data_IF_459909060153
#
_entry.id   IF_459909060153
#
_cell.length_a   1.000
_cell.length_b   1.000
_cell.length_c   1.000
_cell.angle_alpha   90.00
_cell.angle_beta   90.00
_cell.angle_gamma   90.00
#
_symmetry.space_group_name_H-M   'P 1'
#
loop_
_entity.id
_entity.type
_entity.pdbx_description
1 polymer ?
#
# COMPACT_ATOMS: atom_id res chain seq x y z
N UNK A 1 -1.54 -8.77 13.11
CA UNK A 1 -0.33 -9.20 12.94
C UNK A 1 -0.12 -8.85 11.56
N UNK A 2 1.47 -8.81 11.08
CA UNK A 2 1.82 -8.56 9.61
C UNK A 2 2.00 -10.15 9.26
N UNK A 3 1.76 -10.21 8.42
CA UNK A 3 2.29 -12.05 7.57
C UNK A 3 3.38 -11.76 7.23
N UNK A 4 4.15 -13.11 7.47
CA UNK A 4 5.44 -13.42 6.75
C UNK A 4 5.62 -13.20 5.45
N UNK A 5 6.19 -12.40 4.43
CA UNK A 5 6.36 -12.39 3.40
C UNK A 5 6.04 -13.41 2.16
N UNK A 6 5.44 -13.79 1.75
CA UNK A 6 5.46 -14.97 0.65
C UNK A 6 4.73 -15.65 0.86
N UNK A 7 3.77 -16.03 2.51
CA UNK A 7 2.67 -16.91 2.86
C UNK A 7 1.73 -16.99 1.72
N UNK A 8 0.92 -15.92 1.12
CA UNK A 8 0.16 -15.74 0.32
C UNK A 8 0.24 -15.95 -1.17
N UNK A 9 1.31 -15.15 -1.76
CA UNK A 9 1.48 -15.02 -3.03
C UNK A 9 3.07 -15.11 -3.14
N UNK A 10 3.03 -15.44 -4.73
CA UNK A 10 4.12 -15.71 -5.16
C UNK A 10 4.99 -14.50 -5.64
N UNK A 11 6.30 -13.97 -4.22
CA UNK A 11 6.76 -13.73 -4.30
C UNK A 11 7.89 -12.47 -5.33
N UNK A 12 8.63 -13.78 -6.26
CA UNK A 12 9.38 -13.35 -7.10
C UNK A 12 8.59 -13.47 -8.72
N UNK A 13 7.19 -13.59 -8.68
CA UNK A 13 6.87 -14.16 -9.67
C UNK A 13 6.79 -13.05 -10.77
N UNK A 14 7.22 -11.75 -10.64
CA UNK A 14 7.61 -10.69 -11.47
C UNK A 14 8.99 -11.10 -12.52
N UNK A 15 9.57 -12.07 -11.81
CA UNK A 15 10.90 -12.83 -12.89
C UNK A 15 10.90 -14.17 -13.15
N UNK A 16 9.46 -14.71 -13.23
CA UNK A 16 9.09 -15.89 -13.72
C UNK A 16 8.45 -15.86 -15.24
N UNK A 17 8.83 -17.26 -16.10
CA UNK A 17 8.20 -16.42 -17.15
C UNK A 17 7.18 -16.73 -17.93
N UNK A 18 6.21 -17.08 -17.01
CA UNK A 18 4.71 -17.19 -16.98
C UNK A 18 4.19 -15.77 -16.82
N UNK A 19 5.23 -15.18 -15.92
CA UNK A 19 4.22 -13.98 -15.55
C UNK A 19 4.11 -12.81 -16.37
N UNK A 20 5.19 -13.11 -17.39
CA UNK A 20 5.93 -11.61 -18.96
C UNK A 20 4.05 -11.28 -19.69
N UNK A 21 3.18 -12.13 -19.43
CA UNK A 21 2.10 -11.56 -20.55
C UNK A 21 1.36 -10.88 -19.13
N UNK A 22 1.41 -10.79 -18.25
CA UNK A 22 0.55 -9.91 -17.20
C UNK A 22 1.61 -8.56 -17.33
N UNK A 23 2.69 -8.78 -16.96
CA UNK A 23 3.24 -7.63 -16.46
C UNK A 23 3.68 -6.92 -18.01
N UNK A 24 3.50 -7.35 -19.01
CA UNK A 24 3.58 -6.72 -20.13
C UNK A 24 2.78 -5.58 -20.77
N UNK A 25 0.93 -5.80 -19.91
CA UNK A 25 0.21 -5.05 -20.06
C UNK A 25 0.24 -3.38 -18.85
N UNK A 26 1.12 -3.71 -18.32
CA UNK A 26 1.36 -2.58 -17.09
C UNK A 26 3.29 -1.54 -17.71
N UNK A 27 3.41 -2.60 -18.68
CA UNK A 27 5.28 -2.22 -19.23
C UNK A 27 4.86 -1.44 -20.69
N UNK A 28 5.75 -0.51 -21.01
CA UNK A 28 5.49 0.22 -22.42
C UNK A 28 7.26 0.32 -22.23
N UNK A 29 7.88 -0.31 -23.43
CA UNK A 29 9.36 -0.05 -23.85
C UNK A 29 10.30 -0.28 -22.54
N UNK A 30 10.25 -1.35 -21.93
CA UNK A 30 10.60 -1.83 -20.51
C UNK A 30 10.36 -0.39 -19.19
N UNK A 31 9.35 0.32 -19.59
CA UNK A 31 9.31 1.34 -18.24
C UNK A 31 8.22 1.31 -17.99
N UNK A 32 7.13 1.29 -16.88
CA UNK A 32 6.08 1.33 -16.38
C UNK A 32 5.05 2.11 -17.44
N UNK A 33 3.99 1.42 -17.64
CA UNK A 33 2.96 2.49 -18.46
C UNK A 33 2.17 3.52 -17.40
N UNK A 34 2.46 4.72 -17.69
CA UNK A 34 0.88 5.54 -17.05
C UNK A 34 -0.34 4.93 -17.10
N UNK A 35 -1.43 5.27 -16.26
CA UNK A 35 -2.64 4.89 -16.26
C UNK A 35 -3.01 5.91 -15.75
N UNK A 36 -4.24 7.05 -16.27
CA UNK A 36 -5.41 7.55 -15.65
C UNK A 36 -6.42 6.76 -14.68
N UNK A 37 -6.77 7.95 -14.14
CA UNK A 37 -8.15 6.99 -12.89
C UNK A 37 -8.74 6.23 -13.14
N UNK A 38 -8.91 6.28 -14.26
CA UNK A 38 -9.95 5.89 -15.26
C UNK A 38 -9.69 4.41 -15.93
N UNK A 39 -8.21 4.97 -16.29
CA UNK A 39 -7.78 3.82 -17.52
C UNK A 39 -7.83 2.34 -16.62
N UNK A 40 -7.43 1.18 -17.18
CA UNK A 40 -7.14 0.06 -16.67
C UNK A 40 -6.35 -0.89 -17.79
N UNK A 41 -5.33 -1.65 -17.40
CA UNK A 41 -4.47 -2.59 -18.35
C UNK A 41 -5.76 -3.63 -18.81
N UNK A 42 -5.57 -3.88 -20.36
CA UNK A 42 -6.59 -4.59 -21.07
C UNK A 42 -5.82 -6.12 -20.57
N UNK A 43 -6.74 -6.66 -20.16
CA UNK A 43 -6.80 -8.17 -20.56
C UNK A 43 -7.18 -8.79 -21.63
N UNK A 44 -6.75 -9.81 -22.22
CA UNK A 44 -8.01 -10.85 -23.27
C UNK A 44 -9.33 -11.56 -22.24
N UNK A 45 -10.45 -11.49 -23.31
CA UNK A 45 -11.45 -12.26 -22.50
C UNK A 45 -11.33 -13.76 -22.05
N UNK A 46 -10.18 -14.55 -22.75
CA UNK A 46 -9.74 -15.81 -22.51
C UNK A 46 -9.18 -15.80 -20.75
N UNK A 47 -8.43 -14.57 -20.45
CA UNK A 47 -7.70 -14.50 -19.25
C UNK A 47 -8.31 -13.91 -17.96
N UNK A 48 -8.94 -14.94 -17.52
CA UNK A 48 -9.70 -15.05 -16.38
C UNK A 48 -8.93 -13.72 -15.29
N UNK A 49 -8.65 -12.50 -15.14
CA UNK A 49 -8.27 -11.79 -13.97
C UNK A 49 -8.88 -11.08 -13.72
N UNK A 50 -9.09 -10.92 -12.47
CA UNK A 50 -9.59 -9.64 -11.57
C UNK A 50 -8.78 -8.69 -11.01
N UNK A 51 -9.42 -7.82 -11.20
CA UNK A 51 -8.84 -6.67 -10.58
C UNK A 51 -9.31 -6.58 -9.21
N UNK A 52 -8.94 -6.28 -7.91
CA UNK A 52 -8.76 -5.73 -7.10
C UNK A 52 -8.21 -4.01 -7.05
N UNK A 53 -9.11 -3.59 -6.48
CA UNK A 53 -8.92 -2.20 -5.95
C UNK A 53 -8.67 -1.45 -4.30
N UNK A 54 -7.68 -0.67 -4.28
CA UNK A 54 -7.28 -0.51 -2.50
C UNK A 54 -6.79 1.12 -2.38
N UNK A 55 -7.61 2.06 -1.91
CA UNK A 55 -6.99 2.77 -1.41
C UNK A 55 -5.72 3.04 -0.63
N UNK A 56 -4.36 3.39 -0.83
CA UNK A 56 -3.39 3.67 0.12
C UNK A 56 -2.99 5.18 0.27
N UNK A 57 -2.96 5.25 1.83
CA UNK A 57 -2.70 6.42 1.85
C UNK A 57 -1.43 6.89 2.35
N UNK A 58 -0.46 7.77 1.83
CA UNK A 58 1.17 7.93 1.99
C UNK A 58 0.76 9.37 2.57
N UNK A 59 1.79 8.74 4.39
CA UNK A 59 2.15 9.78 5.12
C UNK A 59 3.30 9.67 5.62
N UNK A 60 3.56 11.09 6.45
CA UNK A 60 5.01 11.56 6.81
C UNK A 60 5.29 12.74 6.52
N UNK A 61 6.09 13.55 7.33
CA UNK A 61 6.56 14.58 7.19
C UNK A 61 6.91 15.58 6.06
N UNK A 62 6.84 16.77 5.85
CA UNK A 62 6.86 17.45 4.52
C UNK A 62 8.73 17.29 4.22
N UNK A 63 9.05 16.96 3.45
CA UNK A 63 10.27 16.68 2.76
C UNK A 63 11.01 15.28 2.55
N UNK A 64 10.17 14.24 3.27
CA UNK A 64 10.56 13.20 3.31
C UNK A 64 10.43 12.07 2.27
N UNK A 65 10.04 12.55 1.21
CA UNK A 65 9.85 12.09 -0.19
C UNK A 65 8.71 11.18 -0.77
N UNK A 66 7.45 11.94 0.20
CA UNK A 66 6.25 10.97 -0.22
C UNK A 66 5.98 11.12 -2.19
N UNK A 67 5.49 12.02 -2.48
CA UNK A 67 5.83 11.97 -4.03
C UNK A 67 6.86 11.17 -4.65
N UNK A 68 7.80 11.58 -4.27
CA UNK A 68 8.89 10.56 -5.01
C UNK A 68 8.52 9.57 -5.15
N UNK A 69 7.89 8.94 -3.73
CA UNK A 69 7.57 7.31 -3.79
C UNK A 69 6.12 6.97 -4.35
N UNK A 70 5.16 7.62 -4.60
CA UNK A 70 4.75 7.52 -5.77
C UNK A 70 4.73 7.76 -6.78
N UNK A 71 5.34 8.44 -7.18
CA UNK A 71 6.01 8.30 -8.81
C UNK A 71 6.89 7.00 -9.02
N UNK A 72 7.69 6.86 -7.96
CA UNK A 72 8.21 5.83 -8.09
C UNK A 72 7.70 3.95 -8.36
N UNK A 73 6.85 3.92 -7.16
CA UNK A 73 5.90 3.16 -7.37
C UNK A 73 4.83 2.79 -8.78
N UNK A 74 4.59 4.07 -9.66
CA UNK A 74 4.08 4.05 -10.75
C UNK A 74 5.31 4.00 -11.82
N UNK A 75 6.42 4.36 -11.61
CA UNK A 75 7.63 3.77 -12.25
C UNK A 75 7.69 5.47 -13.74
N UNK A 76 7.12 6.91 -12.62
CA UNK A 76 6.97 8.42 -13.21
C UNK A 76 8.36 8.63 -12.86
N UNK A 77 8.55 9.76 -13.55
CA UNK A 77 9.82 10.56 -13.62
C UNK A 77 9.89 10.81 -11.77
N UNK A 78 11.09 10.84 -11.27
CA UNK A 78 11.56 11.48 -9.92
C UNK A 78 11.28 13.17 -9.83
N UNK A 79 9.93 13.53 -8.65
CA UNK A 79 10.81 15.24 -8.79
C UNK A 79 11.92 15.50 -8.36
N UNK A 80 12.58 16.30 -9.13
CA UNK A 80 14.12 16.99 -9.46
C UNK A 80 13.75 17.84 -7.91
N UNK A 81 12.89 18.43 -7.28
CA UNK A 81 12.84 19.36 -6.59
C UNK A 81 11.52 19.30 -5.73
N UNK A 82 11.62 19.80 -4.61
CA UNK A 82 10.66 19.44 -3.33
C UNK A 82 10.09 21.10 -3.46
N UNK A 83 8.53 20.26 -3.74
CA UNK A 83 7.52 21.50 -3.65
C UNK A 83 6.47 21.11 -2.52
N UNK A 84 6.21 21.47 -1.63
CA UNK A 84 5.06 21.01 -0.89
C UNK A 84 3.38 21.11 -1.67
N UNK A 85 3.00 19.73 -1.68
CA UNK A 85 1.55 19.41 -2.22
C UNK A 85 0.85 20.16 -1.49
N UNK A 86 0.02 20.93 -2.39
CA UNK A 86 -0.89 21.78 -1.91
C UNK A 86 -2.14 21.33 -1.80
N UNK A 87 -2.23 20.24 -2.27
CA UNK A 87 -3.85 19.29 -2.02
C UNK A 87 -3.36 17.62 -2.15
N UNK A 88 -4.26 17.48 -2.39
CA UNK A 88 -4.64 15.37 -2.53
C UNK A 88 -4.19 15.57 -4.07
N UNK A 89 -2.98 14.71 -4.22
CA UNK A 89 -2.73 14.11 -5.08
C UNK A 89 -2.86 12.17 -5.36
N UNK A 90 -3.76 12.04 -6.81
CA UNK A 90 -3.66 10.47 -6.73
C UNK A 90 -3.21 9.73 -8.03
N UNK A 91 -2.50 8.75 -7.41
CA UNK A 91 -1.56 8.11 -8.46
C UNK A 91 -1.68 6.50 -8.70
N UNK A 92 -2.54 5.94 -9.70
CA UNK A 92 -2.67 4.86 -9.75
C UNK A 92 -1.40 3.91 -10.46
N UNK A 93 -1.51 2.53 -9.47
CA UNK A 93 -0.43 1.50 -9.65
C UNK A 93 -1.22 0.08 -9.75
N UNK A 94 -0.94 0.16 -10.98
CA UNK A 94 -0.87 -1.71 -11.37
C UNK A 94 0.08 -2.53 -10.54
N UNK A 95 -0.66 -3.89 -10.06
CA UNK A 95 0.20 -4.74 -9.89
C UNK A 95 0.00 -6.18 -9.80
N UNK A 96 0.30 -7.02 -11.19
CA UNK A 96 -0.19 -8.40 -10.95
C UNK A 96 0.28 -8.99 -9.79
N UNK A 97 -0.09 -10.41 -9.46
CA UNK A 97 0.04 -11.07 -8.21
C UNK A 97 -0.28 -12.38 -8.45
N UNK A 98 0.42 -13.53 -8.33
CA UNK A 98 0.08 -14.65 -8.25
C UNK A 98 -0.14 -15.40 -7.09
N UNK A 99 -1.50 -15.85 -6.97
CA UNK A 99 -2.07 -16.51 -5.32
C UNK A 99 -1.42 -17.94 -5.52
N UNK A 100 -0.75 -18.36 -4.07
CA UNK A 100 0.28 -19.37 -4.21
C UNK A 100 -0.84 -20.66 -3.86
N UNK A 101 -2.17 -20.86 -3.21
CA UNK A 101 -2.74 -21.45 -3.04
C UNK A 101 -3.68 -22.06 -3.96
N UNK A 102 -4.68 -20.98 -4.86
CA UNK A 102 -5.05 -21.67 -6.42
C UNK A 102 -4.58 -21.26 -7.84
N UNK A 103 -3.47 -20.58 -7.43
CA UNK A 103 -2.03 -20.56 -8.44
C UNK A 103 -3.21 -19.01 -9.43
N UNK A 104 -3.99 -18.28 -9.01
CA UNK A 104 -5.14 -17.58 -9.52
C UNK A 104 -3.98 -16.73 -9.80
N UNK A 105 -4.30 -15.32 -10.82
CA UNK A 105 -3.81 -13.80 -11.12
C UNK A 105 -4.88 -13.30 -10.29
N UNK A 106 -4.16 -12.21 -9.66
CA UNK A 106 -5.13 -10.72 -9.63
C UNK A 106 -4.22 -9.86 -10.35
N UNK A 107 -4.93 -8.68 -10.15
CA UNK A 107 -4.24 -7.53 -10.72
C UNK A 107 -4.71 -6.30 -9.23
N UNK A 108 -3.98 -6.07 -8.58
CA UNK A 108 -3.78 -5.09 -8.07
C UNK A 108 -4.05 -3.71 -8.45
N UNK A 109 -5.07 -2.99 -8.33
CA UNK A 109 -4.84 -1.58 -8.34
C UNK A 109 -4.77 -0.56 -7.25
N UNK A 110 -4.14 -0.02 -6.79
CA UNK A 110 -3.48 0.79 -5.81
C UNK A 110 -3.62 2.33 -5.88
N UNK A 111 -4.89 2.90 -5.65
CA UNK A 111 -4.60 4.61 -5.62
C UNK A 111 -3.89 4.95 -4.53
N UNK A 112 -2.86 5.61 -4.87
CA UNK A 112 -2.31 6.18 -3.73
C UNK A 112 -2.34 7.49 -3.35
N UNK A 113 -2.83 7.84 -2.55
CA UNK A 113 -3.08 9.08 -1.83
C UNK A 113 -2.48 10.32 -0.93
N UNK A 114 -1.68 10.98 -1.63
CA UNK A 114 -0.87 11.90 -0.69
C UNK A 114 -0.97 13.15 -0.88
N UNK A 115 -0.92 13.90 0.68
CA UNK A 115 -1.03 15.44 0.73
C UNK A 115 0.02 15.87 1.42
N UNK A 116 0.29 16.85 0.81
CA UNK A 116 1.32 17.89 1.71
C UNK A 116 0.89 18.22 3.83
N UNK A 117 1.94 17.84 3.97
CA UNK A 117 1.68 17.65 5.76
C UNK A 117 0.74 19.36 6.21
N UNK A 118 1.41 20.83 5.50
CA UNK A 118 1.01 21.59 5.84
C UNK A 118 -0.41 21.38 5.83
N UNK A 119 -0.55 21.25 4.14
CA UNK A 119 -2.36 21.03 3.62
C UNK A 119 -3.33 20.49 4.78
N UNK A 120 -2.22 19.49 4.81
CA UNK A 120 -3.39 18.46 6.17
C UNK A 120 -3.54 19.20 7.62
N UNK A 121 -2.53 20.18 7.83
CA UNK A 121 -2.81 20.51 9.06
C UNK A 121 -3.70 21.74 9.18
N UNK A 122 -3.51 22.17 8.37
CA UNK A 122 -4.27 24.08 7.71
C UNK A 122 -5.73 23.68 7.52
N UNK A 123 -6.37 22.68 6.87
CA UNK A 123 -6.87 22.33 6.56
C UNK A 123 -8.50 21.36 6.74
N UNK A 124 -8.86 21.03 7.70
CA UNK A 124 -9.34 20.40 8.88
C UNK A 124 -10.07 19.31 8.23
N UNK A 125 -10.55 18.93 6.82
CA UNK A 125 -11.19 18.49 5.94
C UNK A 125 -10.68 17.46 5.32
N UNK A 126 -9.44 17.95 4.95
CA UNK A 126 -8.38 17.49 4.25
C UNK A 126 -7.73 15.66 4.66
N UNK A 127 -7.38 15.87 6.10
CA UNK A 127 -7.41 14.74 6.65
C UNK A 127 -8.65 13.60 6.73
N UNK A 128 -9.49 13.71 7.07
CA UNK A 128 -10.92 13.27 7.34
C UNK A 128 -11.13 12.56 5.55
N UNK A 129 -10.93 13.49 4.77
CA UNK A 129 -10.77 12.89 3.24
C UNK A 129 -10.31 12.05 2.77
N UNK A 130 -8.46 11.94 3.18
CA UNK A 130 -7.92 11.31 2.95
C UNK A 130 -7.71 9.50 3.95
N UNK A 131 -8.63 9.82 5.02
CA UNK A 131 -9.21 8.66 5.78
C UNK A 131 -10.18 8.02 5.40
N UNK A 132 -10.86 8.60 4.77
CA UNK A 132 -12.12 7.86 4.41
C UNK A 132 -12.12 6.74 3.56
N UNK A 133 -12.52 5.35 3.80
CA UNK A 133 -12.04 4.06 3.03
C UNK A 133 -10.68 4.22 2.42
N UNK A 134 -9.77 4.22 3.69
CA UNK A 134 -8.42 3.98 3.67
C UNK A 134 -8.54 2.25 3.43
N UNK A 135 -7.97 1.98 3.23
CA UNK A 135 -7.29 0.18 3.01
C UNK A 135 -6.42 -0.20 3.46
N UNK A 136 -5.08 0.73 2.99
CA UNK A 136 -3.56 0.73 3.56
C UNK A 136 -2.96 2.36 4.11
N UNK A 137 -2.29 2.23 4.87
CA UNK A 137 -1.65 3.40 4.97
C UNK A 137 0.24 3.14 4.91
N UNK A 138 0.84 3.64 4.30
CA UNK A 138 2.22 3.97 4.31
C UNK A 138 2.71 5.16 4.77
N UNK A 139 3.54 5.20 6.24
CA UNK A 139 3.91 5.68 7.10
C UNK A 139 5.67 5.91 6.21
N UNK A 140 5.83 7.08 6.23
CA UNK A 140 7.05 7.57 5.95
C UNK A 140 8.20 7.67 6.82
N UNK A 141 9.56 7.82 6.56
CA UNK A 141 10.54 8.72 7.13
C UNK A 141 11.74 8.53 6.19
N UNK A 142 12.84 9.72 6.08
CA UNK A 142 13.62 9.99 5.65
C UNK A 142 14.82 9.51 6.20
N UNK A 143 16.04 8.36 6.00
CA UNK A 143 17.05 8.09 6.16
C UNK A 143 17.94 9.45 6.72
N UNK A 144 17.93 10.82 6.46
CA UNK A 144 18.62 11.93 6.24
C UNK A 144 17.69 13.03 7.25
N UNK A 145 17.15 12.41 7.80
CA UNK A 145 15.96 13.35 8.83
C UNK A 145 15.29 12.16 10.17
N UNK A 146 16.37 12.43 10.95
CA UNK A 146 16.16 11.68 12.69
C UNK A 146 14.62 12.33 12.76
N UNK A 147 14.31 13.21 12.82
CA UNK A 147 12.84 13.65 13.30
C UNK A 147 11.76 13.30 12.62
N UNK A 148 11.87 13.18 11.64
CA UNK A 148 10.89 12.19 10.67
C UNK A 148 10.64 10.81 11.09
N UNK A 149 11.45 10.29 11.32
CA UNK A 149 11.89 9.01 12.35
C UNK A 149 10.74 8.90 13.45
N UNK A 150 11.73 9.49 14.55
CA UNK A 150 11.19 9.54 15.82
C UNK A 150 9.27 10.04 16.01
N UNK A 151 9.11 10.86 14.59
CA UNK A 151 7.72 11.15 14.66
C UNK A 151 6.82 10.14 14.33
N UNK A 152 7.28 9.33 13.65
CA UNK A 152 6.56 7.64 13.01
C UNK A 152 5.51 6.90 13.95
N UNK A 153 5.76 6.88 15.64
CA UNK A 153 5.38 6.52 16.38
C UNK A 153 4.09 7.20 16.79
N UNK A 154 3.87 8.90 17.01
CA UNK A 154 2.65 9.42 17.01
C UNK A 154 1.69 9.56 15.24
N UNK A 155 2.45 9.55 14.22
CA UNK A 155 1.94 9.58 13.12
C UNK A 155 0.95 8.49 13.16
N UNK A 156 1.35 7.17 13.40
CA UNK A 156 0.95 5.95 13.36
C UNK A 156 -0.32 5.97 14.17
N UNK A 157 -0.32 6.45 15.73
CA UNK A 157 -1.04 6.57 16.82
C UNK A 157 -2.07 7.29 16.42
N UNK A 158 -1.70 8.60 16.09
CA UNK A 158 -3.18 9.94 15.40
C UNK A 158 -3.87 9.80 14.68
N UNK A 159 -3.25 8.69 13.69
CA UNK A 159 -3.54 8.45 12.41
C UNK A 159 -4.79 7.51 11.98
N UNK A 160 -4.57 6.40 13.09
CA UNK A 160 -4.91 4.79 12.92
C UNK A 160 -5.85 4.88 14.49
N UNK A 161 -6.16 6.05 15.40
CA UNK A 161 -6.91 5.61 16.49
C UNK A 161 -8.29 5.39 16.02
N UNK A 162 -9.20 5.93 15.01
CA UNK A 162 -10.37 5.92 14.58
C UNK A 162 -10.24 4.69 13.23
N UNK A 163 -9.64 3.72 12.70
CA UNK A 163 -9.42 3.06 11.89
C UNK A 163 -9.34 2.25 11.96
N UNK A 164 -10.60 1.31 11.98
CA UNK A 164 -10.20 -0.26 12.20
C UNK A 164 -9.72 -1.05 11.04
N UNK A 165 -9.03 -2.06 11.43
CA UNK A 165 -8.36 -2.73 10.04
C UNK A 165 -8.13 -2.22 8.84
N UNK A 166 -6.89 -1.13 9.18
CA UNK A 166 -6.21 -0.42 8.09
C UNK A 166 -4.67 -1.60 8.17
N UNK A 167 -4.18 -1.91 6.73
CA UNK A 167 -2.77 -2.58 6.80
C UNK A 167 -2.26 -1.38 6.95
N UNK A 168 -0.95 -1.48 8.03
CA UNK A 168 0.46 -0.35 8.00
C UNK A 168 1.10 -0.77 7.54
N UNK A 169 2.40 -0.29 6.90
CA UNK A 169 3.55 -0.52 6.14
C UNK A 169 4.80 0.95 6.65
N UNK A 170 5.88 0.59 7.00
CA UNK A 170 6.56 1.65 6.68
C UNK A 170 7.69 1.91 5.79
N UNK A 171 7.68 2.91 5.26
CA UNK A 171 9.04 2.90 4.23
C UNK A 171 9.93 4.20 4.53
N UNK A 172 11.29 3.72 4.55
CA UNK A 172 12.41 4.67 4.79
C UNK A 172 12.69 5.24 3.92
N UNK A 173 12.77 6.23 3.21
CA UNK A 173 13.33 6.96 1.80
C UNK A 173 14.69 7.89 1.90
N UNK A 174 15.17 7.48 1.30
CA UNK A 174 16.54 8.60 0.83
C UNK A 174 18.09 7.53 0.94
N UNK A 175 17.01 6.44 1.59
CA UNK A 175 18.53 5.51 1.88
C UNK A 175 20.14 5.31 1.01
N UNK A 176 19.94 5.62 -0.22
CA UNK A 176 21.05 5.83 -0.99
C UNK A 176 21.92 6.90 -0.73
N UNK A 177 21.44 8.19 0.36
CA UNK A 177 22.17 8.94 0.52
C UNK A 177 23.13 8.51 2.21
N UNK A 178 23.70 7.13 2.37
CA UNK A 178 24.55 6.76 3.25
C UNK A 178 25.28 7.30 4.12
N UNK A 179 26.11 8.84 3.34
CA UNK A 179 26.81 9.34 4.23
C UNK A 179 26.24 10.60 4.96
N UNK A 180 24.69 10.60 5.04
CA UNK A 180 24.05 11.54 5.63
C UNK A 180 22.85 10.80 6.15
N UNK A 181 23.13 9.37 6.67
CA UNK A 181 22.41 9.24 7.30
C UNK A 181 22.18 9.65 8.92
N UNK A 182 20.93 9.91 9.15
CA UNK A 182 20.86 10.13 10.84
C UNK A 182 19.65 9.39 11.35
N UNK A 183 19.41 8.25 10.86
CA UNK A 183 18.56 6.79 11.52
C UNK A 183 19.31 5.57 10.89
N UNK A 184 20.16 4.75 11.97
CA UNK A 184 20.68 3.90 12.41
C UNK A 184 19.61 2.72 11.66
N UNK A 185 20.72 1.00 11.16
CA UNK A 185 19.73 -0.40 11.28
C UNK A 185 19.50 -0.99 12.16
N UNK A 186 20.04 -0.17 13.84
CA UNK A 186 19.59 -0.70 14.95
C UNK A 186 18.08 0.13 14.96
N UNK A 187 17.94 0.74 15.04
CA UNK A 187 17.22 2.19 15.08
C UNK A 187 16.00 1.38 14.62
N UNK A 188 16.33 0.91 13.17
CA UNK A 188 14.97 0.48 12.13
C UNK A 188 14.84 -0.80 12.90
N UNK A 189 15.83 -1.89 13.64
CA UNK A 189 15.54 -2.72 13.73
C UNK A 189 14.60 -2.73 15.34
N UNK A 190 15.09 -1.97 16.25
CA UNK A 190 14.37 -1.97 17.45
C UNK A 190 12.89 -1.50 17.04
N UNK A 191 12.76 -0.44 16.06
CA UNK A 191 11.37 0.32 15.67
C UNK A 191 10.57 -1.05 15.43
N UNK A 192 11.12 -2.14 14.49
CA UNK A 192 10.28 -3.05 13.77
C UNK A 192 9.97 -4.25 15.12
N UNK A 193 10.97 -4.51 15.72
CA UNK A 193 10.90 -5.19 17.43
C UNK A 193 9.39 -4.97 18.53
N UNK A 194 9.71 -2.94 17.97
CA UNK A 194 8.62 -2.99 18.99
C UNK A 194 7.15 -2.46 18.41
N UNK A 195 7.20 -2.21 17.02
CA UNK A 195 5.87 -1.96 16.46
C UNK A 195 5.46 -3.22 15.92
N UNK A 196 5.79 -4.27 15.95
CA UNK A 196 5.79 -5.26 15.04
C UNK A 196 5.18 -5.21 12.93
N UNK A 197 5.94 -3.79 12.86
CA UNK A 197 5.42 -3.90 11.26
C UNK A 197 6.83 -3.64 10.61
N UNK A 198 6.82 -3.74 9.21
CA UNK A 198 7.69 -3.93 8.44
C UNK A 198 8.37 -2.40 8.06
N UNK A 199 9.70 -2.50 7.91
CA UNK A 199 10.57 -1.72 7.08
C UNK A 199 11.23 -1.53 6.00
N UNK A 200 10.28 -0.87 4.70
CA UNK A 200 11.09 -0.82 3.68
C UNK A 200 11.99 0.52 3.26
N UNK A 201 12.72 -0.07 2.97
CA UNK A 201 14.33 1.04 2.27
C UNK A 201 13.87 1.20 0.82
N UNK A 202 13.90 2.55 0.64
CA UNK A 202 13.99 3.02 -0.75
C UNK A 202 14.78 4.21 -1.12
N UNK A 203 15.22 4.32 -2.02
CA UNK A 203 16.64 4.86 -2.49
C UNK A 203 17.60 5.01 -3.50
N UNK A 204 17.78 6.04 -4.45
CA UNK A 204 18.37 5.89 -5.50
C UNK A 204 17.66 6.49 -6.78
N UNK A 205 18.14 6.38 -7.94
CA UNK A 205 17.09 6.18 -9.08
C UNK A 205 16.22 4.73 -9.42
N UNK A 206 15.33 5.73 -10.51
CA UNK A 206 13.91 4.38 -10.99
C UNK A 206 15.13 3.27 -11.91
N UNK A 207 16.25 3.35 -12.03
CA UNK A 207 16.84 2.77 -13.08
C UNK A 207 16.59 0.92 -12.78
N UNK A 208 15.95 0.56 -11.42
CA UNK A 208 15.82 -0.70 -10.99
C UNK A 208 15.07 -1.65 -11.24
N UNK A 209 14.00 -0.77 -12.22
CA UNK A 209 12.90 -1.46 -12.71
C UNK A 209 11.81 -2.19 -11.88
N UNK A 210 11.26 -3.41 -12.21
CA UNK A 210 9.90 -4.10 -11.82
C UNK A 210 10.86 -4.29 -9.90
N UNK A 211 12.07 -4.78 -9.92
CA UNK A 211 12.47 -5.70 -8.56
C UNK A 211 12.77 -4.92 -7.70
N UNK A 212 13.25 -3.71 -7.82
CA UNK A 212 13.44 -2.34 -6.63
C UNK A 212 11.80 -2.10 -6.05
N UNK A 213 10.64 -2.08 -6.93
CA UNK A 213 9.36 -2.11 -5.55
C UNK A 213 8.63 -2.85 -5.80
N UNK A 214 8.94 -3.93 -5.91
CA UNK A 214 8.38 -5.95 -5.93
C UNK A 214 7.71 -6.24 -4.26
N UNK A 215 9.63 -5.93 -3.72
CA UNK A 215 9.28 -6.01 -2.32
C UNK A 215 8.23 -5.30 -1.45
N UNK A 216 7.88 -4.16 -1.62
CA UNK A 216 7.11 -3.46 -1.29
C UNK A 216 5.33 -3.87 -1.88
N UNK A 217 4.99 -3.36 -3.26
CA UNK A 217 4.15 -4.09 -4.07
C UNK A 217 3.38 -4.86 -3.27
N UNK A 218 4.47 -6.09 -3.29
CA UNK A 218 4.16 -7.38 -2.80
C UNK A 218 3.34 -7.76 -1.75
N UNK A 219 3.94 -7.09 -0.57
CA UNK A 219 3.80 -6.90 0.68
C UNK A 219 2.69 -6.40 1.08
N UNK A 220 2.42 -4.70 0.39
CA UNK A 220 0.87 -4.06 0.58
C UNK A 220 0.08 -5.35 -0.23
N UNK A 221 -0.04 -6.08 -1.11
CA UNK A 221 -0.71 -6.97 -2.04
C UNK A 221 -1.63 -7.76 -1.03
N UNK A 222 -0.37 -8.79 -0.37
CA UNK A 222 -0.32 -10.43 0.44
C UNK A 222 -1.08 -9.68 1.68
N UNK A 223 -0.76 -8.18 2.43
CA UNK A 223 -1.95 -8.12 3.91
C UNK A 223 -3.05 -7.30 3.40
N UNK A 224 -3.35 -6.67 2.03
CA UNK A 224 -4.52 -6.43 1.84
C UNK A 224 -5.48 -7.51 1.40
N UNK A 225 -4.73 -8.63 0.85
CA UNK A 225 -5.52 -9.62 0.27
C UNK A 225 -5.98 -10.47 1.67
N UNK A 226 -4.99 -10.66 2.41
CA UNK A 226 -5.31 -11.59 3.88
C UNK A 226 -6.37 -11.05 4.44
N UNK A 227 -6.53 -9.33 4.70
CA UNK A 227 -7.21 -9.04 5.02
C UNK A 227 -8.95 -9.16 4.83
N UNK A 228 -9.25 -9.25 3.10
CA UNK A 228 -10.15 -9.53 2.33
C UNK A 228 -10.81 -10.75 2.50
N UNK A 229 -9.82 -11.73 2.62
CA UNK A 229 -10.14 -13.11 2.79
C UNK A 229 -10.67 -13.38 4.76
N UNK A 230 -9.95 -12.84 5.61
CA UNK A 230 -10.46 -12.48 6.84
C UNK A 230 -11.50 -12.32 7.02
N UNK A 231 -12.24 -10.83 6.04
CA UNK A 231 -13.45 -10.15 6.60
C UNK A 231 -14.29 -11.36 5.67
N UNK A 232 -14.26 -11.76 4.15
CA UNK A 232 -14.97 -12.43 3.93
C UNK A 232 -15.22 -13.77 4.90
N UNK A 233 -14.24 -14.57 5.42
CA UNK A 233 -14.85 -15.50 6.67
C UNK A 233 -15.03 -15.13 7.65
N UNK A 234 -14.98 -14.34 8.35
CA UNK A 234 -16.39 -13.77 9.37
C UNK A 234 -17.51 -13.39 8.83
N UNK A 235 -18.04 -12.57 7.50
CA UNK A 235 -19.39 -12.82 6.97
C UNK A 235 -20.01 -13.94 7.16
N UNK A 236 -18.98 -15.46 6.62
CA UNK A 236 -19.68 -16.50 6.17
C UNK A 236 -20.58 -17.55 7.70
N UNK A 237 -19.64 -17.07 8.39
CA UNK A 237 -20.32 -17.74 9.95
C UNK A 237 -21.15 -17.37 10.27
N UNK A 238 -22.35 -16.25 10.15
CA UNK A 238 -23.71 -15.90 10.64
C UNK A 238 -24.88 -16.47 9.91
N UNK A 239 -24.83 -17.97 9.71
CA UNK A 239 -26.01 -18.07 9.44
C UNK A 239 -26.87 -19.00 10.41
N UNK A 240 -27.12 -18.04 11.78
CA UNK A 240 -28.09 -18.56 12.51
C UNK A 240 -28.43 -17.70 13.58
N UNK A 241 -29.43 -16.52 13.29
CA UNK A 241 -30.32 -15.52 13.67
C UNK A 241 -31.65 -15.83 13.57
N UNK A 242 -32.15 -16.85 12.10
CA UNK A 242 -33.54 -16.88 12.07
C UNK A 242 -33.79 -18.16 11.84
N UNK A 243 -34.91 -18.16 13.12
CA UNK A 243 -35.09 -19.56 13.47
C UNK A 243 -35.56 -20.12 15.13
N UNK A 244 -36.25 -18.27 15.71
CA UNK A 244 -37.02 -18.46 17.07
C UNK A 244 -37.80 -17.79 16.76
N UNK A 245 -39.59 -17.51 16.31
CA UNK A 245 -40.13 -18.20 17.08
C UNK A 245 -41.29 -18.61 16.01
N UNK A 246 -41.61 -19.28 16.62
CA UNK A 246 -43.16 -20.15 15.79
C UNK A 246 -43.97 -20.66 16.89
N UNK A 247 -44.94 -20.02 17.22
CA UNK A 247 -46.23 -20.76 18.07
C UNK A 247 -45.90 -20.20 19.90
N UNK A 248 -46.98 -19.36 20.40
CA UNK A 248 -48.84 -19.82 20.32
C UNK A 248 -48.73 -18.00 21.02
N UNK A 249 -50.22 -18.03 21.66
CA UNK A 249 -51.45 -18.67 21.36
C UNK A 249 -52.16 -17.00 21.04
N UNK A 250 -53.74 -17.79 20.80
CA UNK A 250 -55.11 -16.77 19.95
C UNK A 250 -55.39 -16.19 22.04
N UNK A 251 -56.55 -15.24 22.63
CA UNK A 251 -57.78 -15.45 22.81
C UNK A 251 -57.77 -14.13 23.37
N UNK A 252 -59.07 -13.73 22.82
CA UNK A 252 -60.12 -12.42 23.34
C UNK A 252 -59.40 -11.36 22.64
#
# INVERSE_FOLDING_TARGET
MSIPPGSIIVSDWHRCADSREFFSKILHKKRRRKFGLLEAPMMPPHMNVDIVRYKVLISGKTGVGKSALAARLAGLELPKMHYETTGIETTVVFWPVRLKDTGRVLFFRFELWECGESAMRRFDHMLPSCKEQVDAILFLFSFTDRGSFDDLSNQISRITESLDRVVKLVVGTKFDLFMHTDVTERDVTHFQEVWGLPVFRVGGDVSAGLGEVAPLLNSLAENLWHQDCMAASSVSISPQAALRETGSEIIV
#
